data_IF_931670562307
#
_entry.id   IF_931670562307
#
_cell.length_a   1.000
_cell.length_b   1.000
_cell.length_c   1.000
_cell.angle_alpha   90.00
_cell.angle_beta   90.00
_cell.angle_gamma   90.00
#
_symmetry.space_group_name_H-M   'P 1'
#
loop_
_entity.id
_entity.type
_entity.pdbx_description
1 polymer ?
#
# COMPACT_ATOMS: atom_id res chain seq x y z
N UNK A 1 15.98 -15.15 -12.63
CA UNK A 1 16.73 -14.32 -12.26
C UNK A 1 16.08 -12.66 -11.84
N UNK A 2 14.67 -12.96 -12.08
CA UNK A 2 13.80 -11.23 -11.34
C UNK A 2 13.49 -11.68 -9.73
N UNK A 3 13.57 -12.90 -9.48
CA UNK A 3 13.15 -12.86 -7.99
C UNK A 3 14.02 -12.44 -6.71
N UNK A 4 15.18 -11.88 -7.14
CA UNK A 4 15.84 -11.47 -6.18
C UNK A 4 16.39 -9.45 -6.09
N UNK A 5 15.27 -9.00 -6.23
CA UNK A 5 15.83 -7.61 -6.39
C UNK A 5 14.91 -7.29 -5.44
N UNK A 6 13.42 -7.67 -5.57
CA UNK A 6 12.47 -7.07 -3.59
C UNK A 6 13.44 -7.54 -2.56
N UNK A 7 13.69 -8.71 -2.64
CA UNK A 7 14.42 -9.33 -1.63
C UNK A 7 16.31 -9.04 -1.04
N UNK A 8 16.47 -8.77 -2.51
CA UNK A 8 18.00 -8.07 -1.95
C UNK A 8 17.75 -6.12 -1.95
N UNK A 9 16.88 -5.82 -2.19
CA UNK A 9 16.28 -4.38 -1.84
C UNK A 9 16.01 -4.07 -0.23
N UNK A 10 15.38 -4.89 0.75
CA UNK A 10 14.73 -5.08 1.35
C UNK A 10 16.19 -5.61 2.11
N UNK A 11 17.32 -6.30 1.72
CA UNK A 11 18.80 -6.48 2.51
C UNK A 11 19.88 -5.81 2.72
N UNK A 12 19.72 -4.74 1.53
CA UNK A 12 20.57 -3.72 1.59
C UNK A 12 19.98 -2.41 1.82
N UNK A 13 18.83 -2.62 2.50
CA UNK A 13 17.97 -1.28 3.42
C UNK A 13 19.20 -1.14 4.38
N UNK A 14 19.68 -0.05 4.77
CA UNK A 14 20.92 0.58 5.64
C UNK A 14 20.79 -0.29 7.06
N UNK A 15 21.72 -1.22 6.82
CA UNK A 15 21.82 -2.45 8.01
C UNK A 15 22.85 -1.55 9.36
N UNK A 16 23.56 -0.19 8.96
CA UNK A 16 24.64 0.45 9.66
C UNK A 16 25.39 1.28 8.85
N UNK A 17 24.86 2.88 9.45
CA UNK A 17 25.54 3.91 9.00
C UNK A 17 25.90 4.55 10.09
N UNK A 18 27.39 5.63 10.20
CA UNK A 18 27.79 6.36 11.09
C UNK A 18 27.50 8.12 10.96
N UNK A 19 25.94 8.46 11.38
CA UNK A 19 26.03 9.56 11.42
C UNK A 19 24.67 10.26 11.68
N UNK A 20 24.71 11.77 12.34
CA UNK A 20 23.61 11.86 12.54
C UNK A 20 22.51 12.69 11.18
N UNK A 21 23.21 12.62 9.80
CA UNK A 21 22.79 12.83 8.62
C UNK A 21 21.54 11.29 8.48
N UNK A 22 22.44 10.20 8.37
CA UNK A 22 21.64 9.03 8.17
C UNK A 22 20.44 8.63 8.93
N UNK A 23 20.51 9.22 9.91
CA UNK A 23 19.12 9.30 11.18
C UNK A 23 18.00 10.34 10.52
N UNK A 24 18.43 11.36 9.78
CA UNK A 24 17.39 12.21 9.30
C UNK A 24 16.96 11.31 7.33
N UNK A 25 18.26 10.91 7.09
CA UNK A 25 17.46 9.88 5.95
C UNK A 25 16.53 9.11 6.02
N UNK A 26 17.18 8.37 6.89
CA UNK A 26 15.86 7.09 7.10
C UNK A 26 14.84 7.28 7.59
N UNK A 27 14.38 8.55 8.69
CA UNK A 27 13.29 8.91 9.12
C UNK A 27 12.30 9.58 7.87
N UNK A 28 13.18 10.28 6.63
CA UNK A 28 12.45 11.24 5.41
C UNK A 28 12.02 10.12 5.05
N UNK A 29 12.96 9.09 4.28
CA UNK A 29 12.29 7.64 3.17
C UNK A 29 10.95 7.02 4.21
N UNK A 30 11.46 6.86 5.75
CA UNK A 30 10.28 6.08 5.75
C UNK A 30 8.81 7.01 6.15
N UNK A 31 8.68 7.94 6.56
CA UNK A 31 7.67 8.91 5.79
C UNK A 31 7.51 8.90 4.22
N UNK A 32 7.97 8.86 3.50
CA UNK A 32 8.14 8.82 1.97
C UNK A 32 7.21 7.65 1.72
N UNK A 33 7.88 6.48 2.07
CA UNK A 33 6.69 4.95 1.87
C UNK A 33 6.02 5.44 2.56
N UNK A 34 5.13 5.49 3.80
CA UNK A 34 4.53 5.46 4.15
C UNK A 34 3.60 6.57 3.94
N UNK A 35 3.67 8.03 3.23
CA UNK A 35 3.04 8.83 2.47
C UNK A 35 2.84 8.91 1.30
N UNK A 36 3.26 7.78 0.29
CA UNK A 36 2.96 7.23 -1.04
C UNK A 36 2.06 6.18 -0.87
N UNK A 37 2.50 5.17 0.10
CA UNK A 37 1.27 4.20 0.11
C UNK A 37 -0.17 4.40 0.66
N UNK A 38 -0.20 5.22 1.14
CA UNK A 38 -1.17 6.18 2.08
C UNK A 38 -1.92 6.72 0.78
N UNK A 39 -1.54 7.49 -0.30
CA UNK A 39 -2.12 8.42 -0.96
C UNK A 39 -2.87 7.53 -2.39
N UNK A 40 -1.68 6.27 -2.29
CA UNK A 40 -1.91 5.30 -3.47
C UNK A 40 -3.35 4.51 -2.84
N UNK A 41 -3.47 4.47 -1.83
CA UNK A 41 -5.38 3.93 -1.72
C UNK A 41 -5.78 4.94 -1.50
N UNK A 42 -5.67 6.13 -1.38
CA UNK A 42 -6.28 7.37 -1.43
C UNK A 42 -7.01 7.49 -2.89
N UNK A 43 -5.75 7.67 -3.65
CA UNK A 43 -6.52 7.48 -4.93
C UNK A 43 -7.73 6.74 -5.74
N UNK A 44 -6.85 4.94 -5.32
CA UNK A 44 -7.32 4.16 -5.41
C UNK A 44 -9.15 3.98 -4.78
N UNK A 45 -9.48 4.27 -3.73
CA UNK A 45 -10.55 4.58 -3.06
C UNK A 45 -11.56 5.96 -3.92
N UNK A 46 -10.45 7.06 -4.39
CA UNK A 46 -11.47 7.98 -5.14
C UNK A 46 -11.73 7.63 -6.43
N UNK A 47 -11.21 6.62 -6.72
CA UNK A 47 -11.23 5.84 -7.96
C UNK A 47 -12.80 5.22 -7.97
N UNK A 48 -12.73 4.21 -6.77
CA UNK A 48 -14.33 3.39 -6.25
C UNK A 48 -15.26 4.00 -6.02
N UNK A 49 -15.07 5.27 -5.64
CA UNK A 49 -16.21 6.43 -5.29
C UNK A 49 -16.91 7.04 -6.20
N UNK A 50 -16.01 6.86 -7.65
CA UNK A 50 -17.09 7.57 -8.53
C UNK A 50 -18.58 6.37 -9.08
N UNK A 51 -18.76 7.20 -9.41
CA UNK A 51 -20.34 6.67 -10.12
C UNK A 51 -19.99 5.65 -11.18
N UNK A 52 -18.87 4.93 -11.38
CA UNK A 52 -18.23 4.22 -12.72
C UNK A 52 -19.13 2.63 -11.61
N UNK A 53 -18.53 2.22 -10.57
CA UNK A 53 -19.22 1.03 -9.95
C UNK A 53 -20.49 1.03 -9.64
N UNK A 54 -20.62 -0.22 -8.90
CA UNK A 54 -22.16 -0.65 -8.32
C UNK A 54 -22.24 -0.31 -6.66
N UNK A 55 -22.89 0.10 -6.20
CA UNK A 55 -22.81 0.00 -4.64
C UNK A 55 -21.95 -1.78 -4.04
N UNK A 56 -22.34 -2.60 -4.48
CA UNK A 56 -21.91 -3.71 -4.14
C UNK A 56 -20.21 -3.90 -4.60
N UNK A 57 -19.77 -3.53 -5.40
CA UNK A 57 -18.36 -3.23 -5.75
C UNK A 57 -17.42 -2.62 -4.84
N UNK A 58 -18.03 -1.13 -4.42
CA UNK A 58 -17.71 -0.40 -3.74
C UNK A 58 -17.83 -0.67 -2.26
N UNK A 59 -18.94 -1.28 -2.19
CA UNK A 59 -18.81 -2.15 -0.87
C UNK A 59 -17.60 -2.82 0.17
N UNK A 60 -17.72 -3.82 -1.53
CA UNK A 60 -16.82 -5.02 -1.28
C UNK A 60 -15.46 -4.52 -1.54
N UNK A 61 -15.31 -3.60 -2.07
CA UNK A 61 -13.66 -2.86 -1.93
C UNK A 61 -13.22 -2.10 -0.46
N UNK A 62 -14.42 -1.79 0.13
CA UNK A 62 -14.25 -1.08 1.18
C UNK A 62 -13.82 -2.03 2.25
N UNK A 63 -14.75 -3.19 1.99
CA UNK A 63 -14.49 -4.35 2.76
C UNK A 63 -13.19 -5.04 2.79
N UNK A 64 -12.39 -5.33 1.96
CA UNK A 64 -11.45 -5.75 1.70
C UNK A 64 -10.30 -4.55 2.26
N UNK A 65 -10.28 -3.81 1.71
CA UNK A 65 -9.44 -2.55 2.42
C UNK A 65 -9.64 -2.33 4.08
N UNK A 66 -10.40 -2.97 4.16
CA UNK A 66 -10.75 -1.95 5.89
C UNK A 66 -10.38 -3.81 6.55
N UNK A 67 -10.60 -4.79 5.58
CA UNK A 67 -9.57 -6.37 6.44
C UNK A 67 -8.10 -6.49 6.68
N UNK A 68 -7.86 -5.84 5.55
CA UNK A 68 -6.46 -5.70 5.30
C UNK A 68 -5.89 -4.51 6.80
N UNK A 69 -6.31 -3.78 6.73
CA UNK A 69 -6.22 -2.68 8.11
C UNK A 69 -6.24 -3.53 9.36
N UNK A 70 -7.38 -4.09 9.72
CA UNK A 70 -7.44 -4.99 10.77
C UNK A 70 -6.80 -5.81 11.34
N UNK A 71 -6.32 -6.56 9.88
CA UNK A 71 -5.25 -7.92 9.87
C UNK A 71 -4.10 -7.60 10.06
N UNK A 72 -3.42 -7.11 9.20
CA UNK A 72 -2.07 -6.35 9.29
C UNK A 72 -1.24 -5.68 10.19
N UNK A 73 -0.84 -5.83 10.87
CA UNK A 73 -0.28 -4.98 12.31
C UNK A 73 0.53 -3.62 11.61
N UNK A 74 1.75 -3.76 10.84
CA UNK A 74 2.40 -2.95 10.48
C UNK A 74 1.99 -2.02 9.50
N UNK A 75 0.74 -2.81 8.82
CA UNK A 75 0.22 -1.75 7.96
C UNK A 75 -0.91 -0.43 8.36
N UNK A 76 -1.52 -0.79 9.35
CA UNK A 76 -2.29 -0.77 10.51
C UNK A 76 -1.68 0.69 11.16
N UNK A 77 -0.09 0.48 11.68
CA UNK A 77 0.57 0.65 13.14
C UNK A 77 1.43 2.17 11.81
N UNK A 78 1.20 1.84 11.06
CA UNK A 78 2.63 2.75 9.96
C UNK A 78 1.33 3.74 9.29
N UNK A 79 0.46 3.54 8.97
CA UNK A 79 -0.70 4.34 8.34
C UNK A 79 -0.95 5.48 9.77
N UNK A 80 -0.60 5.26 11.03
CA UNK A 80 -1.12 5.96 12.16
C UNK A 80 -0.15 6.81 12.35
N UNK A 81 1.51 6.32 11.95
CA UNK A 81 2.50 6.87 11.97
C UNK A 81 2.73 8.23 11.20
N UNK A 82 2.03 8.17 10.11
CA UNK A 82 1.80 9.26 9.22
C UNK A 82 1.71 10.81 9.71
N UNK A 83 0.17 10.04 10.30
CA UNK A 83 -0.48 11.40 11.16
C UNK A 83 0.47 12.17 12.47
N UNK A 84 1.87 11.32 12.98
CA UNK A 84 2.65 12.07 13.73
C UNK A 84 3.48 11.96 12.92
N UNK A 85 3.86 11.56 12.33
CA UNK A 85 5.17 12.36 10.96
C UNK A 85 4.57 14.20 10.64
N UNK A 86 3.60 14.15 10.60
CA UNK A 86 2.35 15.29 10.57
C UNK A 86 2.83 16.01 11.30
N UNK A 87 3.27 16.16 12.62
CA UNK A 87 3.56 16.64 13.78
C UNK A 87 4.72 16.72 14.93
N UNK A 88 5.72 16.20 13.92
CA UNK A 88 7.21 15.94 14.39
C UNK A 88 7.62 15.04 13.58
N UNK A 89 9.51 14.02 13.64
CA UNK A 89 9.92 13.21 13.02
C UNK A 89 9.33 12.05 13.67
N UNK A 90 9.55 10.68 13.23
CA UNK A 90 8.56 9.39 13.42
C UNK A 90 9.85 9.00 14.10
N UNK A 91 9.28 8.85 15.29
CA UNK A 91 10.18 7.62 16.07
C UNK A 91 10.73 6.45 15.98
N UNK A 92 11.79 6.58 14.52
CA UNK A 92 12.84 5.80 14.55
C UNK A 92 14.21 5.78 15.22
N UNK A 93 14.50 4.82 16.37
CA UNK A 93 15.31 4.79 16.62
C UNK A 93 16.25 3.71 16.07
N UNK A 94 17.51 4.04 17.17
CA UNK A 94 18.80 3.36 16.21
C UNK A 94 19.65 2.02 17.62
N UNK A 95 19.87 1.36 17.49
CA UNK A 95 20.77 0.43 18.75
C UNK A 95 21.78 -0.48 17.81
N UNK A 96 22.82 -0.54 17.93
CA UNK A 96 23.95 -1.63 17.56
C UNK A 96 23.54 -1.88 16.16
N UNK A 97 23.04 -0.51 15.12
CA UNK A 97 22.95 -0.42 14.19
C UNK A 97 21.69 -1.00 13.80
N UNK A 98 21.10 -0.89 14.62
CA UNK A 98 19.72 -1.60 14.09
C UNK A 98 18.60 -0.83 14.01
N UNK A 99 17.54 -0.50 13.06
CA UNK A 99 16.79 0.40 13.35
C UNK A 99 15.24 -0.14 13.97
N UNK A 100 14.68 0.45 14.45
CA UNK A 100 13.57 0.07 15.14
C UNK A 100 11.93 1.51 15.68
N UNK A 101 11.18 0.92 15.27
CA UNK A 101 10.71 1.61 16.02
C UNK A 101 10.09 1.44 17.78
N UNK A 102 9.95 2.54 17.98
CA UNK A 102 10.21 2.24 19.62
C UNK A 102 8.59 2.42 20.24
N UNK A 103 7.81 1.49 20.63
CA UNK A 103 6.60 1.88 20.73
C UNK A 103 6.16 2.23 22.07
N UNK A 104 7.01 2.49 23.17
CA UNK A 104 6.99 3.38 24.17
C UNK A 104 7.24 4.96 24.09
N UNK A 105 8.17 5.24 22.66
CA UNK A 105 8.34 6.73 22.67
C UNK A 105 7.05 6.94 21.76
N UNK A 106 6.62 6.34 21.15
CA UNK A 106 5.52 6.25 20.20
C UNK A 106 4.27 6.58 21.28
N UNK A 107 3.96 5.96 22.43
CA UNK A 107 3.03 6.41 23.15
C UNK A 107 2.82 7.21 24.00
N UNK A 108 4.49 7.65 24.57
CA UNK A 108 4.44 8.72 25.09
C UNK A 108 4.73 10.51 24.68
N UNK A 109 4.35 10.28 23.51
CA UNK A 109 4.74 11.60 22.50
C UNK A 109 3.36 12.41 23.17
N UNK A 110 3.56 13.41 23.80
CA UNK A 110 2.76 14.46 24.66
C UNK A 110 1.59 15.20 23.48
N UNK A 111 0.59 15.36 23.25
CA UNK A 111 -0.57 15.89 22.26
C UNK A 111 -0.97 15.28 20.99
N UNK A 112 -0.03 13.76 21.03
CA UNK A 112 -0.45 12.55 19.59
C UNK A 112 -1.92 12.22 20.43
N UNK A 113 -3.07 12.29 19.70
CA UNK A 113 -3.92 11.95 19.87
C UNK A 113 -4.32 10.41 19.38
N UNK A 114 -4.12 9.65 20.24
CA UNK A 114 -4.32 7.99 19.67
C UNK A 114 -5.55 7.75 19.28
N UNK A 115 -6.00 6.95 18.46
CA UNK A 115 -7.32 6.51 18.22
C UNK A 115 -6.94 5.55 19.59
N UNK A 116 -8.43 5.11 20.66
CA UNK A 116 -8.07 4.01 21.40
C UNK A 116 -8.05 3.00 21.13
N UNK A 117 -8.46 2.29 20.19
CA UNK A 117 -8.31 0.95 19.71
C UNK A 117 -6.15 0.62 19.41
N UNK A 118 -5.81 1.84 18.78
CA UNK A 118 -4.85 1.68 18.49
C UNK A 118 -4.01 1.67 19.35
N UNK A 119 -4.14 2.45 20.23
CA UNK A 119 -3.79 2.91 22.01
C UNK A 119 -3.33 1.73 22.39
N UNK A 120 -4.80 0.59 22.75
CA UNK A 120 -4.80 -0.77 23.19
C UNK A 120 -4.26 -1.07 22.79
N UNK A 121 -4.61 -1.37 21.50
CA UNK A 121 -3.26 -2.63 20.57
C UNK A 121 -1.93 -2.57 20.75
N UNK A 122 -1.45 -1.20 20.97
CA UNK A 122 0.35 -0.78 21.19
C UNK A 122 0.53 -0.98 22.57
N UNK A 123 -0.36 -0.86 23.68
CA UNK A 123 -0.09 -1.35 25.23
C UNK A 123 -0.29 -2.59 25.03
N UNK A 124 -0.83 -3.37 24.77
CA UNK A 124 -0.69 -4.62 24.81
C UNK A 124 0.16 -5.47 24.21
N UNK A 125 0.65 -4.92 22.96
CA UNK A 125 2.01 -5.31 22.40
C UNK A 125 3.30 -5.06 23.30
N UNK A 126 3.26 -4.03 24.20
CA UNK A 126 4.32 -3.56 24.91
C UNK A 126 4.07 -4.43 26.10
N UNK A 127 2.83 -4.47 27.39
CA UNK A 127 2.98 -5.23 28.20
C UNK A 127 3.31 -6.80 28.01
N UNK A 128 2.76 -7.01 26.73
CA UNK A 128 3.16 -8.89 26.50
C UNK A 128 5.02 -8.83 25.95
N UNK A 129 5.56 -7.81 25.11
CA UNK A 129 7.12 -7.74 25.29
C UNK A 129 7.92 -7.81 26.97
N UNK A 130 7.18 -6.57 27.27
CA UNK A 130 8.26 -6.66 28.81
C UNK A 130 7.58 -7.47 29.63
N UNK A 131 6.51 -8.28 29.81
CA UNK A 131 6.36 -9.84 30.46
C UNK A 131 7.85 -10.99 30.48
N UNK A 132 7.47 -10.80 28.75
CA UNK A 132 8.11 -12.15 27.96
C UNK A 132 9.10 -12.05 28.40
N UNK A 133 10.37 -11.03 27.90
CA UNK A 133 11.43 -10.99 27.38
C UNK A 133 12.44 -9.85 27.93
N UNK A 134 11.92 -9.66 29.13
CA UNK A 134 12.65 -8.23 30.33
C UNK A 134 12.88 -7.76 29.49
N UNK A 135 12.65 -6.96 28.24
CA UNK A 135 13.09 -5.85 27.34
C UNK A 135 11.93 -5.23 26.96
N UNK A 136 12.66 -3.78 26.56
CA UNK A 136 11.82 -3.02 25.40
C UNK A 136 11.16 -3.47 24.36
N UNK A 137 9.82 -3.69 24.20
CA UNK A 137 9.55 -3.99 22.85
C UNK A 137 10.24 -2.78 21.51
N UNK A 138 11.21 -3.83 20.81
CA UNK A 138 11.68 -3.11 19.55
C UNK A 138 10.62 -3.93 18.29
N UNK A 139 10.15 -2.94 17.38
CA UNK A 139 9.60 -3.17 16.21
C UNK A 139 10.69 -2.94 15.03
N UNK A 140 11.10 -4.24 14.27
CA UNK A 140 12.09 -3.59 13.47
C UNK A 140 11.52 -2.96 12.25
N UNK A 141 12.05 -2.06 11.81
CA UNK A 141 11.94 -0.76 10.77
C UNK A 141 11.70 -1.47 9.92
N UNK A 142 12.58 -2.76 9.29
CA UNK A 142 13.03 -2.83 8.16
C UNK A 142 11.74 -4.02 7.80
N UNK A 143 11.63 -4.80 8.66
CA UNK A 143 10.55 -5.67 8.38
C UNK A 143 9.01 -5.18 8.79
N UNK A 144 8.74 -4.21 9.26
CA UNK A 144 7.45 -3.46 9.18
C UNK A 144 6.86 -2.82 8.18
N UNK A 145 8.37 -1.95 7.66
CA UNK A 145 8.30 -1.47 5.97
C UNK A 145 7.78 -2.23 5.19
N UNK A 146 8.36 -3.77 4.54
CA UNK A 146 7.91 -4.33 4.23
C UNK A 146 6.88 -5.07 4.28
N UNK A 147 6.52 -5.32 5.44
CA UNK A 147 5.00 -5.83 5.76
C UNK A 147 3.64 -4.92 5.21
N UNK A 148 4.08 -3.77 5.05
CA UNK A 148 3.50 -2.37 5.07
C UNK A 148 3.38 -2.15 3.37
N UNK A 149 4.31 -2.41 2.58
CA UNK A 149 4.81 -2.44 1.45
C UNK A 149 3.79 -3.55 1.05
N UNK A 150 4.10 -4.87 1.17
CA UNK A 150 3.02 -5.74 0.64
C UNK A 150 1.90 -5.83 0.98
N UNK A 151 1.55 -5.10 2.02
CA UNK A 151 0.16 -4.95 2.47
C UNK A 151 -0.61 -4.02 0.83
N UNK A 152 -0.29 -3.02 0.90
CA UNK A 152 -0.39 -1.67 -0.13
C UNK A 152 -0.46 -2.51 -1.18
N UNK A 153 0.60 -2.69 -1.62
CA UNK A 153 0.41 -3.80 -3.07
C UNK A 153 0.03 -4.74 -3.45
N UNK A 154 -0.80 -5.40 -2.30
CA UNK A 154 -1.79 -6.43 -2.61
C UNK A 154 -2.89 -5.83 -2.49
N UNK A 155 -3.33 -4.46 -1.31
CA UNK A 155 -4.54 -3.67 -2.26
C UNK A 155 -4.93 -3.45 -3.41
N UNK A 156 -3.55 -2.94 -4.11
CA UNK A 156 -3.80 -2.45 -5.38
C UNK A 156 -3.71 -3.57 -6.31
N UNK A 157 -3.03 -5.08 -6.10
CA UNK A 157 -3.81 -5.83 -7.22
C UNK A 157 -5.25 -5.83 -7.01
N UNK A 158 -5.68 -5.96 -5.92
CA UNK A 158 -7.12 -6.46 -5.61
C UNK A 158 -8.06 -5.13 -6.52
N UNK A 159 -7.25 -4.09 -6.15
CA UNK A 159 -8.14 -2.85 -7.02
C UNK A 159 -8.43 -3.16 -8.29
N UNK A 160 -7.54 -3.64 -8.94
CA UNK A 160 -7.62 -4.25 -10.19
C UNK A 160 -9.16 -5.05 -10.62
N UNK A 161 -9.34 -6.11 -9.59
CA UNK A 161 -10.65 -6.35 -9.70
C UNK A 161 -11.88 -5.59 -9.88
N UNK A 162 -11.77 -4.42 -9.12
CA UNK A 162 -12.93 -3.93 -9.12
C UNK A 162 -13.17 -2.87 -10.53
N UNK A 163 -11.95 -2.25 -10.56
CA UNK A 163 -12.14 -1.39 -11.49
C UNK A 163 -12.18 -1.95 -13.05
N UNK A 164 -11.87 -3.69 -13.64
CA UNK A 164 -12.49 -4.38 -14.51
C UNK A 164 -13.82 -3.84 -14.81
N UNK A 165 -14.17 -3.86 -13.94
CA UNK A 165 -16.02 -3.74 -14.21
C UNK A 165 -15.92 -2.22 -15.02
N UNK A 166 -15.33 -1.24 -14.38
CA UNK A 166 -16.09 0.42 -14.58
C UNK A 166 -15.15 0.64 -15.90
N UNK A 167 -13.67 -0.11 -16.36
CA UNK A 167 -13.32 0.04 -17.51
C UNK A 167 -13.84 -0.38 -18.99
N UNK A 168 -14.50 -1.42 -19.16
CA UNK A 168 -15.29 -2.19 -19.89
C UNK A 168 -16.51 -1.71 -19.99
N UNK A 169 -17.30 -1.30 -18.75
CA UNK A 169 -18.43 -0.40 -19.17
C UNK A 169 -18.36 1.00 -19.82
N UNK A 170 -17.03 1.73 -19.14
CA UNK A 170 -16.55 2.51 -19.99
C UNK A 170 -16.42 2.36 -21.82
N UNK A 171 -15.57 2.17 -22.15
CA UNK A 171 -15.18 1.22 -23.68
C UNK A 171 -16.79 0.50 -24.42
N UNK A 172 -17.82 -0.12 -23.72
CA UNK A 172 -18.69 0.10 -24.37
C UNK A 172 -19.17 1.21 -24.41
N UNK A 173 -19.36 2.05 -23.32
CA UNK A 173 -20.27 3.03 -23.39
C UNK A 173 -19.62 4.41 -24.53
N UNK A 174 -18.31 4.11 -24.81
CA UNK A 174 -17.28 5.45 -25.90
C UNK A 174 -17.91 4.14 -27.06
N UNK A 175 -17.82 3.02 -27.40
CA UNK A 175 -18.62 2.53 -28.74
C UNK A 175 -19.54 2.54 -28.88
N UNK A 176 -20.61 2.98 -28.23
CA UNK A 176 -22.17 3.06 -28.60
C UNK A 176 -22.11 4.84 -29.16
N UNK A 177 -21.38 5.64 -28.43
CA UNK A 177 -21.18 6.90 -28.77
C UNK A 177 -20.75 7.07 -30.29
N UNK A 178 -19.41 6.48 -30.52
CA UNK A 178 -18.60 6.51 -31.82
C UNK A 178 -19.65 5.98 -33.11
N UNK A 179 -20.42 4.74 -32.58
CA UNK A 179 -21.26 4.06 -33.54
C UNK A 179 -22.71 4.62 -33.74
N UNK A 180 -22.61 5.70 -33.00
CA UNK A 180 -23.97 6.63 -33.07
C UNK A 180 -23.65 7.92 -34.20
N UNK A 181 -22.59 8.73 -33.37
CA UNK A 181 -22.27 9.70 -34.16
C UNK A 181 -20.87 9.23 -34.73
N UNK A 182 -20.53 8.55 -36.38
CA UNK A 182 -19.64 8.23 -36.53
C UNK A 182 -18.90 9.80 -37.69
N UNK A 183 -19.83 10.77 -37.92
CA UNK A 183 -19.74 11.60 -38.63
C UNK A 183 -19.03 12.82 -37.92
N UNK A 184 -18.53 12.57 -36.55
CA UNK A 184 -17.66 13.02 -35.36
C UNK A 184 -16.45 12.44 -35.65
N UNK A 185 -15.53 11.40 -36.10
CA UNK A 185 -14.33 10.55 -36.88
C UNK A 185 -13.41 11.95 -37.74
N UNK A 186 -13.02 12.16 -37.16
CA UNK A 186 -11.49 12.77 -38.28
C UNK A 186 -11.07 11.46 -39.47
N UNK A 187 -11.59 12.63 -40.16
CA UNK A 187 -11.17 12.05 -42.11
C UNK A 187 -9.93 12.90 -42.55
N UNK A 188 -8.93 12.63 -41.90
CA UNK A 188 -7.78 13.43 -42.35
C UNK A 188 -6.53 12.35 -42.72
N UNK A 189 -5.07 12.93 -42.82
CA UNK A 189 -3.97 12.38 -43.14
C UNK A 189 -3.16 12.13 -41.77
N UNK A 190 -2.46 10.81 -41.98
CA UNK A 190 -1.80 9.97 -41.16
C UNK A 190 -2.04 10.40 -39.48
N UNK A 191 -1.73 11.48 -39.07
CA UNK A 191 -1.48 11.87 -37.96
C UNK A 191 -2.52 12.42 -36.75
N UNK A 192 -3.80 12.53 -37.14
CA UNK A 192 -5.12 12.32 -36.34
C UNK A 192 -6.38 11.91 -36.93
N UNK A 193 -5.76 10.80 -38.34
CA UNK A 193 -7.14 9.78 -38.40
C UNK A 193 -7.61 9.23 -37.51
N UNK A 194 -8.61 8.97 -37.72
CA UNK A 194 -9.33 7.90 -36.66
C UNK A 194 -9.42 8.66 -35.27
N UNK A 195 -9.63 9.85 -34.95
CA UNK A 195 -9.78 10.56 -33.53
C UNK A 195 -11.10 10.73 -33.71
N UNK A 196 -11.86 10.40 -32.69
CA UNK A 196 -13.47 11.36 -32.55
C UNK A 196 -13.49 12.34 -31.38
N UNK A 197 -13.96 13.39 -32.04
CA UNK A 197 -13.97 14.92 -31.37
C UNK A 197 -15.25 15.04 -30.60
N UNK A 198 -15.42 14.67 -29.25
CA UNK A 198 -16.56 15.37 -28.59
C UNK A 198 -16.88 16.15 -28.30
N UNK A 199 -16.05 17.25 -27.99
CA UNK A 199 -16.31 18.55 -28.00
C UNK A 199 -15.22 19.72 -28.40
N UNK A 200 -16.48 20.59 -29.05
CA UNK A 200 -14.89 22.04 -29.67
C UNK A 200 -15.61 23.11 -28.53
N UNK A 201 -14.11 23.94 -27.46
CA UNK A 201 -14.69 24.97 -27.28
C UNK A 201 -13.23 25.76 -27.14
N UNK A 202 -13.88 27.12 -27.30
CA UNK A 202 -12.46 28.32 -27.54
C UNK A 202 -11.12 27.62 -27.91
N UNK A 203 -11.19 27.30 -29.17
CA UNK A 203 -10.08 26.80 -30.46
C UNK A 203 -9.53 25.22 -29.74
N UNK A 204 -9.73 24.69 -28.78
CA UNK A 204 -9.19 23.53 -28.50
C UNK A 204 -10.63 22.10 -28.84
N UNK A 205 -10.20 21.07 -29.18
CA UNK A 205 -10.75 19.90 -29.17
C UNK A 205 -10.49 19.13 -28.14
N UNK A 206 -11.61 18.46 -27.13
CA UNK A 206 -11.49 17.22 -26.62
C UNK A 206 -11.53 15.70 -27.66
N UNK A 207 -10.97 15.11 -27.49
CA UNK A 207 -10.99 13.83 -28.42
C UNK A 207 -11.01 12.92 -27.86
N UNK A 208 -10.95 11.47 -28.12
CA UNK A 208 -10.52 10.06 -27.91
C UNK A 208 -9.76 9.35 -29.42
N UNK A 209 -8.69 8.90 -28.89
CA UNK A 209 -7.71 8.17 -30.08
C UNK A 209 -8.30 6.68 -30.09
N UNK A 210 -9.31 6.65 -31.41
CA UNK A 210 -9.64 5.09 -31.73
C UNK A 210 -8.83 3.76 -31.86
N UNK A 211 -8.23 4.66 -31.90
CA UNK A 211 -6.88 3.04 -32.12
C UNK A 211 -6.47 3.16 -30.72
N UNK A 212 -6.73 3.70 -29.59
CA UNK A 212 -6.19 2.96 -27.93
C UNK A 212 -7.18 2.20 -27.85
N UNK A 213 -6.61 0.84 -27.05
CA UNK A 213 -7.31 -0.22 -26.93
C UNK A 213 -7.21 -0.28 -25.07
N UNK A 214 -7.87 0.53 -24.29
CA UNK A 214 -7.89 0.46 -23.08
C UNK A 214 -8.18 -0.87 -22.27
N UNK A 215 -8.29 -1.78 -22.63
CA UNK A 215 -8.55 -3.19 -22.59
C UNK A 215 -7.18 -3.54 -22.96
N UNK A 216 -6.60 -3.67 -23.32
CA UNK A 216 -5.06 -4.34 -23.22
C UNK A 216 -4.29 -3.24 -22.66
N UNK A 217 -4.57 -1.92 -22.44
CA UNK A 217 -3.75 -1.66 -21.72
C UNK A 217 -3.87 -1.98 -19.95
N UNK A 218 -5.44 -1.65 -19.54
CA UNK A 218 -5.79 -2.48 -17.98
C UNK A 218 -5.20 -3.92 -18.26
N UNK A 219 -5.03 -4.54 -18.77
CA UNK A 219 -4.92 -6.32 -18.72
C UNK A 219 -3.23 -6.21 -18.05
N UNK A 220 -2.32 -5.44 -19.03
CA UNK A 220 -1.27 -5.18 -18.57
C UNK A 220 -0.43 -4.18 -17.11
N UNK A 221 -1.81 -3.49 -16.75
CA UNK A 221 -1.69 -2.56 -15.24
C UNK A 221 -1.92 -4.15 -14.36
N UNK A 222 -3.14 -4.74 -14.80
CA UNK A 222 -3.55 -6.36 -13.79
C UNK A 222 -2.17 -7.13 -13.56
N UNK A 223 -2.20 -7.56 -14.92
CA UNK A 223 -0.46 -8.54 -14.91
C UNK A 223 0.80 -8.03 -14.16
N UNK A 224 0.96 -6.57 -14.43
CA UNK A 224 2.38 -5.91 -13.81
C UNK A 224 1.86 -6.00 -11.78
N UNK A 225 0.18 -5.58 -11.66
CA UNK A 225 0.12 -5.43 -10.30
C UNK A 225 0.30 -6.50 -9.71
N UNK A 226 -0.11 -7.59 -10.41
CA UNK A 226 -0.06 -9.38 -9.79
C UNK A 226 1.25 -9.58 -9.74
N UNK A 227 2.17 -9.57 -10.17
CA UNK A 227 3.73 -9.92 -10.99
C UNK A 227 4.38 -8.97 -9.45
N UNK A 228 4.05 -7.74 -9.43
CA UNK A 228 4.65 -7.04 -8.40
C UNK A 228 4.16 -7.88 -6.99
N UNK A 229 3.00 -7.94 -6.68
CA UNK A 229 2.41 -8.00 -6.00
C UNK A 229 3.12 -10.07 -5.14
N UNK A 230 3.65 -10.36 -5.99
CA UNK A 230 3.32 -11.90 -5.74
C UNK A 230 5.16 -11.73 -5.40
N UNK A 231 6.14 -11.05 -5.83
CA UNK A 231 7.35 -10.37 -5.56
C UNK A 231 7.86 -9.96 -4.21
N UNK A 232 6.55 -9.16 -3.70
CA UNK A 232 6.76 -8.31 -2.81
C UNK A 232 6.04 -9.37 -1.30
N UNK A 233 5.28 -9.92 -1.75
CA UNK A 233 4.99 -10.83 -1.10
C UNK A 233 5.58 -11.83 -0.36
N UNK A 234 6.37 -12.37 -1.08
CA UNK A 234 7.68 -13.43 -1.36
C UNK A 234 8.78 -12.95 -0.61
N UNK A 235 8.91 -11.73 -1.17
CA UNK A 235 10.12 -10.93 -0.14
C UNK A 235 9.86 -10.61 1.18
N UNK A 236 8.42 -10.50 1.75
CA UNK A 236 8.52 -10.28 2.73
C UNK A 236 8.15 -11.81 3.80
N UNK A 237 7.37 -12.72 2.97
CA UNK A 237 7.81 -14.00 3.84
C UNK A 237 9.39 -14.79 3.84
N UNK A 238 10.24 -14.27 3.09
CA UNK A 238 11.76 -15.06 2.92
C UNK A 238 12.31 -13.88 4.23
N UNK A 239 11.98 -12.72 4.42
CA UNK A 239 12.32 -11.86 5.35
C UNK A 239 12.44 -11.80 6.82
N UNK A 240 10.90 -12.78 7.13
CA UNK A 240 10.24 -13.04 8.00
C UNK A 240 10.24 -14.91 8.08
N UNK A 241 10.37 -15.60 7.29
CA UNK A 241 10.88 -16.96 7.65
C UNK A 241 11.68 -17.57 8.74
N UNK A 242 12.70 -16.66 9.67
CA UNK A 242 13.35 -17.16 10.50
C UNK A 242 12.73 -16.18 11.86
N UNK A 243 11.22 -15.74 11.42
CA UNK A 243 10.73 -15.01 12.44
C UNK A 243 10.03 -15.81 13.51
N UNK A 244 9.80 -15.64 14.48
CA UNK A 244 9.30 -16.65 15.96
C UNK A 244 8.40 -15.31 15.82
N UNK A 245 6.53 -15.97 15.78
CA UNK A 245 5.89 -15.40 16.31
C UNK A 245 5.40 -16.33 17.52
N UNK A 246 4.88 -14.78 18.67
CA UNK A 246 4.48 -15.87 20.01
C UNK A 246 3.13 -15.82 20.17
N UNK A 247 2.50 -16.74 19.79
CA UNK A 247 1.15 -16.82 20.02
C UNK A 247 0.81 -16.75 21.88
N UNK A 248 -0.58 -16.31 22.60
CA UNK A 248 -1.15 -16.08 23.56
C UNK A 248 -2.05 -17.13 23.34
N UNK A 249 -1.85 -18.23 23.88
CA UNK A 249 -3.40 -19.29 24.04
C UNK A 249 -4.01 -18.79 25.17
N UNK A 250 -4.18 -18.29 26.36
CA UNK A 250 -3.75 -17.43 27.42
C UNK A 250 -3.20 -16.67 28.06
N UNK A 251 -3.34 -16.18 29.53
CA UNK A 251 -2.27 -15.24 30.07
C UNK A 251 -1.61 -15.86 30.78
N UNK A 252 -1.25 -17.46 31.18
CA UNK A 252 -0.16 -18.13 31.80
C UNK A 252 0.52 -18.91 30.27
N UNK A 253 -0.30 -18.89 29.23
CA UNK A 253 0.26 -20.25 28.08
C UNK A 253 0.81 -19.22 26.76
N UNK A 254 2.36 -19.46 26.87
CA UNK A 254 2.22 -18.50 25.34
C UNK A 254 2.63 -20.44 24.26
N UNK A 255 2.80 -19.69 23.00
CA UNK A 255 3.69 -20.97 22.12
C UNK A 255 3.74 -20.70 21.40
N UNK A 256 5.46 -20.39 21.21
CA UNK A 256 6.23 -19.55 20.53
C UNK A 256 6.41 -20.71 19.12
N UNK A 257 5.79 -20.00 18.02
CA UNK A 257 5.60 -21.11 16.41
C UNK A 257 6.75 -19.93 15.19
N UNK A 258 7.18 -20.88 14.80
CA UNK A 258 8.02 -20.61 13.18
C UNK A 258 6.76 -19.45 12.70
N UNK A 259 7.14 -18.77 11.78
CA UNK A 259 6.17 -17.62 11.48
C UNK A 259 5.18 -17.94 10.19
N UNK A 260 6.40 -19.24 9.81
CA UNK A 260 5.94 -19.62 8.42
C UNK A 260 4.30 -20.64 8.51
N UNK A 261 3.85 -20.95 9.41
CA UNK A 261 3.17 -21.83 9.83
C UNK A 261 1.49 -21.13 9.80
N UNK A 262 1.06 -20.37 9.46
CA UNK A 262 0.08 -19.55 8.97
C UNK A 262 -0.12 -18.59 8.36
N UNK A 263 0.40 -18.62 7.53
CA UNK A 263 0.23 -18.18 6.06
C UNK A 263 -0.47 -19.00 4.76
#
# INVERSE_FOLDING_TARGET
>A
MEKLHAYERWKSFPRSISGKEDYIAINAYTTNIISAGKTMIESMKNFTDLKCLTDENRSSYSAMVSKIYDTVFSYKLLIRLRDYAQHGHLPVNSSENIYYFDLINILGKPHFNHNKAVKEQMIQAIATCEDLFKDTPRLSLTKSLAEFVAATIRIYRNFWMFAEYAVLNAKKKIKDIVDTYPENIIQAPADMSKWFIYKVADGNADTIALADDPEKMFVQFKEEAEKISDQYIQAWHELIKDAQLIRFLDKDHIKIVPYDQHI
#
